data_IF_624108667208
#
_entry.id   IF_624108667208
#
_cell.length_a   1.000
_cell.length_b   1.000
_cell.length_c   1.000
_cell.angle_alpha   90.00
_cell.angle_beta   90.00
_cell.angle_gamma   90.00
#
_symmetry.space_group_name_H-M   'P 1'
#
loop_
_entity.id
_entity.type
_entity.pdbx_description
1 polymer ?
#
# COMPACT_ATOMS: atom_id res chain seq x y z
N UNK A 1 -52.59 -45.10 18.13
CA UNK A 1 -51.65 -44.40 18.83
C UNK A 1 -49.97 -44.64 18.20
N UNK A 2 -49.98 -45.39 17.20
CA UNK A 2 -48.05 -45.32 16.63
C UNK A 2 -47.97 -44.48 15.70
N UNK A 3 -48.80 -43.32 15.36
CA UNK A 3 -48.35 -42.72 14.03
C UNK A 3 -47.62 -41.46 15.03
N UNK A 4 -48.17 -40.86 16.27
CA UNK A 4 -47.32 -39.56 17.34
C UNK A 4 -45.97 -40.00 17.21
N UNK A 5 -45.52 -41.27 17.38
CA UNK A 5 -44.12 -41.30 17.25
C UNK A 5 -42.96 -40.98 16.02
N UNK A 6 -43.72 -41.47 14.84
CA UNK A 6 -42.80 -40.99 14.02
C UNK A 6 -42.60 -39.34 13.63
N UNK A 7 -43.10 -38.67 13.71
CA UNK A 7 -43.23 -37.02 13.68
C UNK A 7 -42.20 -36.82 14.69
N UNK A 8 -42.10 -37.37 15.83
CA UNK A 8 -40.97 -36.63 16.99
C UNK A 8 -39.45 -36.82 16.47
N UNK A 9 -39.55 -38.30 16.12
CA UNK A 9 -37.84 -38.38 15.65
C UNK A 9 -37.63 -37.55 14.47
N UNK A 10 -38.43 -37.38 13.37
CA UNK A 10 -37.79 -36.43 12.35
C UNK A 10 -37.57 -35.60 12.58
N UNK A 11 -38.59 -34.43 13.62
CA UNK A 11 -38.57 -32.93 13.87
C UNK A 11 -37.09 -33.19 14.48
N UNK A 12 -36.73 -34.05 15.35
CA UNK A 12 -35.53 -34.31 15.94
C UNK A 12 -34.23 -34.88 15.10
N UNK A 13 -34.17 -34.87 14.58
CA UNK A 13 -33.37 -35.74 13.27
C UNK A 13 -32.97 -34.35 12.12
N UNK A 14 -34.17 -33.59 12.11
CA UNK A 14 -34.11 -32.46 11.31
C UNK A 14 -33.44 -31.10 12.39
N UNK A 15 -33.94 -30.92 13.63
CA UNK A 15 -33.04 -30.20 14.42
C UNK A 15 -31.78 -29.79 14.69
N UNK A 16 -31.25 -31.62 14.92
CA UNK A 16 -29.61 -32.08 15.15
C UNK A 16 -29.57 -31.32 13.69
N UNK A 17 -29.83 -32.30 12.62
CA UNK A 17 -29.25 -32.21 10.92
C UNK A 17 -29.16 -30.69 11.16
N UNK A 18 -29.67 -29.55 11.18
CA UNK A 18 -28.94 -28.06 11.02
C UNK A 18 -28.23 -27.51 11.81
N UNK A 19 -27.59 -28.00 13.21
CA UNK A 19 -26.78 -27.77 13.72
C UNK A 19 -25.15 -28.50 12.96
N UNK A 20 -25.38 -29.23 12.32
CA UNK A 20 -24.30 -29.86 11.38
C UNK A 20 -23.74 -29.71 10.73
N UNK A 21 -23.88 -29.17 9.48
CA UNK A 21 -23.45 -28.45 8.86
C UNK A 21 -22.20 -27.66 8.29
N UNK A 22 -21.55 -26.79 9.43
CA UNK A 22 -20.62 -25.94 9.01
C UNK A 22 -19.17 -25.93 8.92
N UNK A 23 -18.87 -27.37 8.79
CA UNK A 23 -17.95 -27.52 9.08
C UNK A 23 -16.44 -27.56 7.67
N UNK A 24 -16.81 -28.22 6.31
CA UNK A 24 -16.75 -28.30 5.27
C UNK A 24 -16.51 -26.92 4.32
N UNK A 25 -17.38 -26.17 4.84
CA UNK A 25 -17.27 -24.56 4.39
C UNK A 25 -16.08 -23.50 4.98
N UNK A 26 -16.12 -23.98 5.92
CA UNK A 26 -14.73 -23.52 6.72
C UNK A 26 -13.02 -23.52 5.96
N UNK A 27 -12.95 -24.25 5.12
CA UNK A 27 -11.92 -24.12 4.43
C UNK A 27 -12.33 -23.61 2.93
N UNK A 28 -13.44 -23.50 2.12
CA UNK A 28 -13.48 -22.64 1.11
C UNK A 28 -13.23 -20.90 1.24
N UNK A 29 -13.66 -20.34 2.29
CA UNK A 29 -12.73 -19.09 1.92
C UNK A 29 -11.41 -18.35 2.16
N UNK A 30 -10.98 -17.20 1.49
CA UNK A 30 -9.53 -17.19 1.54
C UNK A 30 -8.93 -16.36 2.78
N UNK A 31 -8.41 -16.58 3.85
CA UNK A 31 -8.04 -15.62 4.67
C UNK A 31 -6.59 -15.18 4.41
N UNK A 32 -6.61 -14.00 4.01
CA UNK A 32 -5.48 -13.65 3.14
C UNK A 32 -4.24 -13.00 4.47
N UNK A 33 -3.45 -13.35 4.69
CA UNK A 33 -2.42 -13.10 5.68
C UNK A 33 -1.09 -12.05 4.83
N UNK A 34 -0.69 -10.58 4.99
CA UNK A 34 0.40 -10.25 4.36
C UNK A 34 1.52 -9.75 5.14
N UNK A 35 2.78 -10.67 5.11
CA UNK A 35 4.09 -9.85 5.78
C UNK A 35 4.70 -8.93 5.30
N UNK A 36 5.06 -7.75 5.72
CA UNK A 36 5.43 -6.58 5.11
C UNK A 36 6.86 -6.53 5.95
N UNK A 37 8.08 -7.07 5.77
CA UNK A 37 9.16 -6.47 6.84
C UNK A 37 9.38 -5.20 6.00
N UNK A 38 9.56 -4.59 7.63
CA UNK A 38 10.91 -3.42 6.86
C UNK A 38 12.01 -3.46 8.13
N UNK A 39 12.58 -2.34 8.25
CA UNK A 39 14.61 -2.30 8.71
C UNK A 39 13.96 -2.79 10.33
N UNK A 40 13.24 -1.82 10.70
CA UNK A 40 12.84 -2.42 12.17
C UNK A 40 11.85 -2.88 12.98
N UNK A 41 10.87 -3.23 12.14
CA UNK A 41 9.45 -3.28 12.02
C UNK A 41 8.91 -4.16 10.94
N UNK A 42 8.35 -5.82 11.58
CA UNK A 42 7.61 -6.42 10.78
C UNK A 42 6.12 -6.05 10.67
N UNK A 43 5.38 -5.64 9.64
CA UNK A 43 4.13 -5.60 9.64
C UNK A 43 3.16 -6.86 9.30
N UNK A 44 2.42 -7.22 10.08
CA UNK A 44 1.94 -8.72 9.77
C UNK A 44 0.05 -7.83 9.21
N UNK A 45 -0.41 -8.05 7.70
CA UNK A 45 -1.95 -7.83 7.61
C UNK A 45 -2.70 -9.06 7.53
N UNK A 46 -3.80 -8.75 8.30
CA UNK A 46 -4.68 -10.23 8.20
C UNK A 46 -5.89 -9.64 7.99
N UNK A 47 -6.87 -10.11 6.51
CA UNK A 47 -8.12 -9.87 6.08
C UNK A 47 -8.65 -11.33 5.97
N UNK A 48 -10.13 -11.09 6.87
CA UNK A 48 -10.76 -12.26 6.79
C UNK A 48 -12.19 -11.70 6.20
N UNK A 49 -12.61 -12.51 5.02
CA UNK A 49 -13.88 -12.19 4.76
C UNK A 49 -15.10 -11.85 5.05
N UNK A 50 -15.99 -10.67 4.97
CA UNK A 50 -16.99 -10.32 5.58
C UNK A 50 -18.19 -11.38 5.88
N UNK A 51 -18.83 -12.11 5.53
CA UNK A 51 -19.52 -13.81 6.01
C UNK A 51 -18.44 -14.13 7.55
N UNK A 52 -17.40 -14.88 6.46
CA UNK A 52 -16.90 -15.77 7.09
C UNK A 52 -16.60 -15.43 9.30
N UNK A 53 -16.07 -13.71 8.72
CA UNK A 53 -16.23 -13.23 10.17
C UNK A 53 -17.15 -13.30 10.98
N UNK A 54 -18.58 -13.06 10.53
CA UNK A 54 -20.03 -12.97 11.49
C UNK A 54 -20.15 -14.67 11.40
N UNK A 55 -20.17 -15.15 10.41
CA UNK A 55 -20.24 -16.70 11.19
C UNK A 55 -19.58 -17.52 12.23
N UNK A 56 -18.21 -17.16 12.32
CA UNK A 56 -17.26 -17.14 13.35
C UNK A 56 -17.72 -16.51 15.06
N UNK A 57 -18.21 -15.19 14.46
CA UNK A 57 -18.68 -14.51 16.09
C UNK A 57 -19.61 -14.67 16.30
N UNK A 58 -20.93 -15.09 15.79
CA UNK A 58 -22.71 -15.32 15.82
C UNK A 58 -22.27 -16.53 16.86
N UNK A 59 -21.10 -17.48 16.10
CA UNK A 59 -20.78 -18.94 16.90
C UNK A 59 -20.16 -18.61 18.49
N UNK A 60 -19.80 -16.92 18.84
CA UNK A 60 -18.75 -17.07 20.16
C UNK A 60 -17.30 -17.19 20.40
N UNK A 61 -17.25 -17.68 18.84
CA UNK A 61 -15.76 -17.82 18.73
C UNK A 61 -14.68 -16.85 18.21
N UNK A 62 -13.69 -16.58 18.64
CA UNK A 62 -12.35 -15.80 18.33
C UNK A 62 -11.52 -16.44 17.65
N UNK A 63 -11.26 -15.29 16.22
CA UNK A 63 -10.17 -15.46 15.48
C UNK A 63 -8.64 -14.77 16.40
N UNK A 64 -7.60 -16.30 16.91
CA UNK A 64 -6.45 -15.64 17.04
C UNK A 64 -5.31 -15.68 16.14
N UNK A 65 -4.43 -15.36 16.42
CA UNK A 65 -3.34 -14.91 15.51
C UNK A 65 -1.83 -15.36 16.34
N UNK A 66 -1.64 -16.17 15.94
CA UNK A 66 0.10 -17.37 16.90
C UNK A 66 1.05 -16.32 15.67
N UNK A 67 1.99 -16.33 16.17
CA UNK A 67 2.97 -15.77 15.48
C UNK A 67 4.40 -16.96 15.83
N UNK A 68 5.16 -17.77 15.13
CA UNK A 68 6.43 -18.45 15.59
C UNK A 68 7.29 -17.93 15.16
N UNK A 69 8.43 -18.27 15.66
CA UNK A 69 9.67 -17.99 14.94
C UNK A 69 10.47 -19.32 15.45
N UNK A 70 11.19 -19.62 13.85
CA UNK A 70 12.10 -20.65 13.82
C UNK A 70 13.53 -21.10 14.68
N UNK A 71 13.67 -21.16 15.94
CA UNK A 71 15.15 -21.07 16.10
C UNK A 71 16.04 -22.56 15.65
N UNK A 72 17.57 -22.60 16.24
CA UNK A 72 17.84 -24.21 16.17
C UNK A 72 16.93 -24.90 16.87
N UNK A 73 16.51 -24.98 17.76
CA UNK A 73 15.65 -26.12 18.59
C UNK A 73 14.56 -26.53 17.96
N UNK A 74 13.83 -25.26 17.04
CA UNK A 74 12.34 -25.81 16.56
C UNK A 74 11.64 -24.58 16.33
N UNK A 75 10.41 -24.82 16.18
CA UNK A 75 9.52 -23.54 15.99
C UNK A 75 9.05 -23.37 17.53
N UNK A 76 9.47 -21.67 17.85
CA UNK A 76 9.05 -21.28 19.25
C UNK A 76 7.97 -20.24 19.18
N UNK A 77 6.84 -20.30 19.81
CA UNK A 77 5.74 -19.57 19.81
C UNK A 77 6.08 -18.18 20.47
N UNK A 78 6.10 -16.74 19.43
CA UNK A 78 6.71 -15.29 19.90
C UNK A 78 5.36 -14.70 20.57
N UNK A 79 4.43 -14.80 19.89
CA UNK A 79 3.03 -14.14 20.59
C UNK A 79 1.03 -14.64 20.13
N UNK A 80 0.78 -14.71 20.99
CA UNK A 80 -0.61 -15.19 20.50
C UNK A 80 -1.34 -13.44 20.54
N UNK A 81 -2.03 -13.17 19.59
CA UNK A 81 -2.94 -12.24 19.54
C UNK A 81 -4.27 -12.57 19.29
N UNK A 82 -5.75 -11.72 19.48
CA UNK A 82 -6.89 -12.01 19.46
C UNK A 82 -7.36 -10.88 18.71
N UNK A 83 -7.91 -11.14 17.39
CA UNK A 83 -8.13 -10.43 16.29
C UNK A 83 -9.93 -10.00 16.70
N UNK A 84 -10.06 -8.88 16.84
CA UNK A 84 -11.03 -7.81 17.35
C UNK A 84 -11.64 -7.31 15.93
N UNK A 85 -11.14 -7.65 15.18
CA UNK A 85 -11.60 -6.98 13.72
C UNK A 85 -11.08 -7.87 12.24
N UNK A 86 -12.43 -7.63 11.38
CA UNK A 86 -12.02 -8.24 10.46
C UNK A 86 -10.52 -8.09 9.35
N UNK A 87 -10.25 -6.82 9.22
CA UNK A 87 -9.11 -6.13 8.91
C UNK A 87 -8.36 -6.01 10.18
N UNK A 88 -6.89 -6.84 10.65
CA UNK A 88 -6.13 -6.77 11.24
C UNK A 88 -4.86 -6.13 10.81
N UNK A 89 -4.33 -5.78 11.51
CA UNK A 89 -2.39 -5.18 11.16
C UNK A 89 -2.00 -4.96 12.23
N UNK A 90 -0.62 -5.28 12.81
CA UNK A 90 0.34 -5.15 14.20
C UNK A 90 1.47 -5.19 13.55
N UNK A 91 2.24 -4.50 14.01
CA UNK A 91 3.93 -4.35 14.04
C UNK A 91 4.34 -4.91 15.07
N UNK A 92 5.29 -6.22 14.69
CA UNK A 92 6.33 -6.90 15.54
C UNK A 92 7.87 -6.58 15.38
N UNK A 93 8.31 -6.33 16.32
CA UNK A 93 9.25 -6.22 16.49
C UNK A 93 10.33 -6.80 16.39
N UNK A 94 11.67 -6.25 14.80
CA UNK A 94 12.28 -6.89 13.91
C UNK A 94 13.28 -7.62 15.14
N UNK A 95 13.90 -6.73 16.14
CA UNK A 95 14.42 -7.04 17.71
C UNK A 95 13.89 -8.39 18.14
N UNK A 96 12.50 -8.51 18.63
CA UNK A 96 12.35 -9.08 19.15
C UNK A 96 11.59 -10.65 18.20
N UNK A 97 11.83 -10.80 17.30
CA UNK A 97 11.59 -11.78 16.11
C UNK A 97 13.12 -11.90 16.03
N UNK A 98 14.15 -11.54 15.98
CA UNK A 98 15.58 -11.99 15.72
C UNK A 98 16.54 -12.29 17.11
N UNK A 99 15.88 -11.56 18.59
CA UNK A 99 16.36 -12.21 19.32
C UNK A 99 17.81 -11.76 19.86
N UNK A 100 18.49 -11.20 19.01
CA UNK A 100 20.26 -11.04 18.57
C UNK A 100 20.93 -12.00 17.77
N UNK A 101 20.12 -13.11 17.15
CA UNK A 101 20.59 -13.69 15.56
C UNK A 101 20.69 -12.62 14.62
N UNK A 102 22.18 -13.47 14.29
CA UNK A 102 22.53 -12.39 12.56
C UNK A 102 21.68 -13.75 11.75
N UNK A 103 21.87 -13.05 10.57
CA UNK A 103 21.08 -13.86 9.27
C UNK A 103 19.76 -13.97 8.90
N UNK A 104 19.53 -15.16 8.34
CA UNK A 104 17.88 -15.22 8.28
C UNK A 104 17.31 -16.20 9.43
N UNK A 105 16.11 -15.53 9.64
CA UNK A 105 15.39 -16.44 10.44
C UNK A 105 13.86 -16.53 10.09
N UNK A 106 13.74 -17.52 9.99
CA UNK A 106 12.00 -17.98 9.11
C UNK A 106 11.06 -17.59 10.38
N UNK A 107 9.92 -16.82 10.22
CA UNK A 107 8.57 -16.52 10.80
C UNK A 107 7.14 -17.18 10.49
N UNK A 108 6.94 -17.65 11.03
CA UNK A 108 5.46 -18.38 10.75
C UNK A 108 4.26 -17.75 11.19
N UNK A 109 3.41 -17.33 10.59
CA UNK A 109 2.55 -16.51 11.05
C UNK A 109 0.73 -17.24 10.79
N UNK A 110 0.20 -17.79 11.94
CA UNK A 110 -1.10 -18.88 11.70
C UNK A 110 -2.13 -18.46 12.27
N UNK A 111 -2.81 -18.17 11.12
CA UNK A 111 -4.56 -17.48 11.47
C UNK A 111 -5.06 -18.80 12.21
N UNK A 112 -5.99 -18.53 13.01
CA UNK A 112 -6.81 -19.97 13.32
C UNK A 112 -8.12 -19.38 14.46
N UNK A 113 -8.82 -20.70 14.85
CA UNK A 113 -10.37 -19.87 15.46
C UNK A 113 -9.82 -20.56 16.75
N UNK A 114 -10.06 -19.73 17.87
CA UNK A 114 -10.23 -20.09 18.86
C UNK A 114 -11.93 -20.32 19.55
N UNK A 115 -11.96 -22.05 19.83
CA UNK A 115 -13.29 -22.33 20.55
C UNK A 115 -12.79 -22.07 22.48
N UNK A 116 -13.45 -21.79 22.84
CA UNK A 116 -13.87 -21.42 24.66
C UNK A 116 -13.75 -22.57 25.48
N UNK A 117 -14.36 -23.31 24.53
CA UNK A 117 -14.19 -25.03 25.70
C UNK A 117 -13.23 -25.76 24.77
N UNK A 118 -13.38 -27.41 24.93
CA UNK A 118 -13.01 -28.34 24.39
C UNK A 118 -13.59 -28.38 22.77
N UNK A 119 -13.60 -28.81 21.80
CA UNK A 119 -14.38 -29.02 21.03
C UNK A 119 -14.05 -30.54 19.91
N UNK A 120 -14.95 -30.98 19.94
CA UNK A 120 -15.13 -32.76 19.32
C UNK A 120 -14.51 -32.37 17.52
N UNK A 121 -13.67 -32.68 17.62
CA UNK A 121 -12.70 -32.20 15.84
C UNK A 121 -13.45 -33.84 15.23
N UNK A 122 -14.06 -34.19 14.36
CA UNK A 122 -14.92 -35.07 13.95
C UNK A 122 -14.09 -35.55 12.71
N UNK A 123 -12.76 -34.99 11.89
CA UNK A 123 -11.84 -35.41 11.21
C UNK A 123 -11.21 -36.67 11.92
N UNK A 124 -10.70 -36.46 13.12
CA UNK A 124 -9.56 -37.13 14.39
C UNK A 124 -10.53 -37.86 15.41
N UNK A 125 -11.84 -37.61 15.16
CA UNK A 125 -12.88 -38.27 16.22
C UNK A 125 -12.06 -38.24 17.44
N UNK A 126 -11.55 -36.72 18.33
CA UNK A 126 -10.59 -36.66 19.38
C UNK A 126 -11.56 -35.09 19.49
N UNK A 127 -11.78 -34.90 20.63
CA UNK A 127 -11.49 -33.86 21.77
C UNK A 127 -10.58 -33.18 21.45
N UNK A 128 -10.52 -32.17 20.87
CA UNK A 128 -9.66 -31.40 20.67
C UNK A 128 -9.31 -29.72 21.14
N UNK A 129 -8.38 -29.57 22.03
CA UNK A 129 -8.02 -28.16 22.89
C UNK A 129 -8.13 -26.78 21.34
N UNK A 130 -8.53 -25.89 22.31
CA UNK A 130 -9.40 -24.94 22.01
C UNK A 130 -9.06 -23.76 20.51
N UNK A 131 -7.93 -24.12 19.43
CA UNK A 131 -7.38 -24.01 18.86
C UNK A 131 -7.10 -24.66 17.22
N UNK A 132 -8.10 -24.35 15.71
CA UNK A 132 -8.04 -25.02 15.05
C UNK A 132 -7.67 -23.78 14.31
N UNK A 133 -6.20 -24.63 13.28
CA UNK A 133 -5.40 -23.78 12.69
C UNK A 133 -6.15 -23.71 11.20
N UNK A 134 -6.27 -22.01 10.31
CA UNK A 134 -6.98 -22.27 9.25
C UNK A 134 -5.73 -21.90 8.30
N UNK A 135 -5.24 -20.83 8.71
CA UNK A 135 -4.21 -20.68 7.12
C UNK A 135 -2.60 -20.12 8.25
N UNK A 136 -1.81 -20.63 7.61
CA UNK A 136 -0.38 -20.05 8.06
C UNK A 136 0.13 -20.03 6.72
N UNK A 137 0.91 -19.04 6.85
CA UNK A 137 1.72 -17.89 6.63
C UNK A 137 3.56 -17.67 6.96
N UNK A 138 4.23 -18.45 6.02
CA UNK A 138 5.84 -19.14 6.29
C UNK A 138 6.63 -17.82 5.43
N UNK A 139 7.71 -16.83 5.86
CA UNK A 139 8.07 -15.53 5.43
C UNK A 139 9.41 -15.63 6.39
N UNK A 140 10.85 -15.47 5.39
CA UNK A 140 12.16 -15.35 5.94
C UNK A 140 12.31 -13.85 6.41
N UNK A 141 12.66 -13.47 6.98
CA UNK A 141 12.83 -12.18 7.22
C UNK A 141 14.70 -12.05 7.99
N UNK A 142 15.33 -10.85 7.33
CA UNK A 142 16.61 -10.88 7.35
C UNK A 142 17.47 -9.95 8.82
N UNK A 143 17.69 -10.91 9.79
CA UNK A 143 18.28 -10.08 10.77
C UNK A 143 19.81 -9.83 11.04
N UNK A 144 19.56 -8.46 11.18
CA UNK A 144 20.80 -7.93 11.22
C UNK A 144 21.05 -7.18 9.89
N UNK A 145 22.17 -6.76 9.49
CA UNK A 145 22.76 -5.98 8.54
C UNK A 145 24.44 -6.49 8.41
N UNK A 146 24.23 -7.74 7.74
CA UNK A 146 25.45 -8.20 7.04
C UNK A 146 25.82 -6.71 6.75
N UNK A 147 26.52 -5.87 6.80
CA UNK A 147 27.36 -5.16 5.75
C UNK A 147 27.24 -5.83 4.21
N UNK A 148 26.57 -5.27 3.30
CA UNK A 148 26.62 -5.73 1.84
C UNK A 148 27.94 -5.64 1.46
N UNK A 149 28.41 -4.55 2.19
CA UNK A 149 30.23 -4.31 1.82
C UNK A 149 31.14 -4.91 2.15
N UNK A 150 30.61 -5.97 2.86
CA UNK A 150 32.24 -7.70 2.81
C UNK A 150 32.37 -8.37 1.68
N UNK A 151 33.44 -8.41 0.81
CA UNK A 151 33.96 -8.89 -0.06
C UNK A 151 33.65 -10.14 -0.12
N UNK A 152 33.48 -11.45 -0.62
CA UNK A 152 33.53 -12.64 -0.38
C UNK A 152 34.88 -13.22 0.28
N UNK A 153 34.53 -14.04 1.27
CA UNK A 153 36.23 -13.97 2.17
C UNK A 153 36.46 -13.47 3.15
N UNK A 154 35.73 -12.20 3.57
CA UNK A 154 36.03 -11.68 5.13
C UNK A 154 35.69 -12.57 6.35
N UNK A 155 36.45 -12.60 7.13
CA UNK A 155 36.66 -13.73 7.92
C UNK A 155 35.62 -13.02 8.94
N UNK A 156 34.11 -13.67 9.74
CA UNK A 156 33.29 -13.55 10.33
C UNK A 156 34.03 -12.54 11.51
N UNK A 157 33.40 -11.71 11.68
CA UNK A 157 33.59 -10.67 12.79
C UNK A 157 33.53 -11.53 14.06
N UNK A 158 34.90 -11.93 14.96
CA UNK A 158 34.96 -12.57 16.08
C UNK A 158 34.16 -11.59 17.24
N UNK A 159 33.33 -11.79 17.80
CA UNK A 159 32.71 -11.54 19.09
C UNK A 159 33.49 -11.39 20.24
N UNK A 160 34.70 -10.31 19.93
CA UNK A 160 35.76 -9.98 20.77
C UNK A 160 34.69 -9.18 21.90
N UNK A 161 35.09 -9.24 23.56
CA UNK A 161 34.96 -7.73 23.95
C UNK A 161 35.35 -6.36 23.48
N UNK A 162 34.84 -5.61 24.30
CA UNK A 162 35.01 -4.36 23.75
C UNK A 162 36.18 -3.46 24.57
N UNK A 163 37.63 -3.60 23.36
CA UNK A 163 38.31 -2.86 23.71
C UNK A 163 38.01 -1.48 24.09
N UNK A 164 38.59 -0.58 25.41
CA UNK A 164 38.22 0.24 25.17
C UNK A 164 39.54 1.55 24.58
N UNK A 165 38.94 2.13 23.96
CA UNK A 165 39.86 3.53 23.45
C UNK A 165 39.67 4.40 24.01
N UNK A 166 40.74 4.68 25.02
CA UNK A 166 40.65 6.27 25.60
C UNK A 166 40.85 8.14 24.79
N UNK A 167 40.11 8.58 24.79
CA UNK A 167 40.52 10.08 24.38
C UNK A 167 39.78 10.28 23.72
N UNK A 168 38.67 10.91 23.47
CA UNK A 168 38.16 12.52 22.91
C UNK A 168 38.57 13.90 23.02
N UNK A 169 39.59 14.07 21.23
CA UNK A 169 39.48 15.16 20.85
C UNK A 169 38.10 16.25 21.55
N UNK A 170 38.10 17.28 22.27
CA UNK A 170 36.77 18.32 22.22
C UNK A 170 36.50 18.81 21.07
N UNK A 171 35.00 19.43 20.49
CA UNK A 171 35.43 20.02 19.79
C UNK A 171 34.99 21.72 20.59
N UNK A 172 35.09 22.87 20.18
CA UNK A 172 35.21 24.26 20.11
C UNK A 172 33.95 24.95 19.91
N UNK A 173 33.56 25.45 20.96
CA UNK A 173 31.60 25.66 20.69
C UNK A 173 31.74 27.37 20.35
N UNK A 174 30.46 27.24 19.87
CA UNK A 174 29.77 28.88 20.14
C UNK A 174 30.17 29.64 18.85
N UNK A 175 29.09 30.08 17.90
CA UNK A 175 28.95 31.25 17.62
C UNK A 175 27.84 31.78 16.91
N UNK A 176 26.14 32.27 17.36
CA UNK A 176 25.22 33.00 16.76
C UNK A 176 25.03 33.75 17.74
N UNK A 177 24.37 35.04 17.49
CA UNK A 177 23.92 35.56 16.50
C UNK A 177 23.95 37.32 15.79
N UNK A 178 23.85 38.21 14.59
CA UNK A 178 22.34 39.21 15.32
C UNK A 178 21.26 38.94 13.99
N UNK A 179 20.31 39.61 14.49
CA UNK A 179 19.33 39.83 13.48
C UNK A 179 18.17 41.46 13.16
N UNK A 180 17.99 41.75 12.53
CA UNK A 180 17.61 43.05 12.06
C UNK A 180 17.47 43.12 10.29
N UNK A 181 16.40 43.79 9.85
CA UNK A 181 15.27 44.30 10.24
C UNK A 181 13.90 44.42 9.95
N UNK A 182 12.99 45.14 10.27
CA UNK A 182 11.57 45.51 9.60
C UNK A 182 10.69 45.29 8.03
N UNK A 183 9.40 45.24 8.02
CA UNK A 183 8.28 45.64 7.30
C UNK A 183 8.29 47.03 7.37
N UNK A 184 7.80 47.35 6.13
CA UNK A 184 6.37 48.67 6.28
C UNK A 184 5.48 48.54 5.92
N UNK A 185 4.32 48.80 5.82
CA UNK A 185 2.88 49.11 6.46
C UNK A 185 2.10 49.28 5.00
N UNK A 186 0.80 49.14 5.56
CA UNK A 186 -0.18 50.04 4.98
C UNK A 186 -0.87 50.35 3.72
N UNK A 187 -2.14 49.95 3.24
CA UNK A 187 -3.05 50.22 2.12
C UNK A 187 -4.54 50.04 1.66
N UNK A 188 -4.69 50.31 2.95
CA UNK A 188 -6.36 50.49 3.15
C UNK A 188 -6.81 51.15 1.99
N UNK A 189 -7.87 51.17 1.19
CA UNK A 189 -8.67 52.55 0.12
C UNK A 189 -9.90 51.99 0.40
N UNK A 190 -11.35 52.67 0.91
CA UNK A 190 -12.49 52.51 0.69
C UNK A 190 -13.09 52.93 -0.33
N UNK A 191 -14.13 52.42 -0.83
CA UNK A 191 -14.81 52.94 -2.30
C UNK A 191 -15.98 52.46 -2.72
N UNK A 192 -17.26 52.42 -1.69
CA UNK A 192 -18.47 52.26 -2.38
C UNK A 192 -18.47 52.93 -3.49
N UNK A 193 -19.71 53.39 -4.52
CA UNK A 193 -21.11 52.97 -4.21
C UNK A 193 -21.83 52.53 -5.75
N UNK A 194 -23.14 51.96 -5.13
CA UNK A 194 -23.91 51.70 -5.81
C UNK A 194 -24.48 51.94 -7.66
N UNK A 195 -24.87 51.24 -8.54
CA UNK A 195 -25.40 51.58 -9.95
C UNK A 195 -26.53 50.66 -10.12
N UNK A 196 -27.63 50.91 -9.82
CA UNK A 196 -28.77 50.24 -10.82
C UNK A 196 -28.57 50.92 -11.61
N UNK A 197 -28.99 49.60 -12.64
CA UNK A 197 -30.00 50.15 -13.90
C UNK A 197 -30.39 48.72 -14.95
N UNK A 198 -31.89 48.90 -14.85
CA UNK A 198 -32.61 47.95 -16.22
C UNK A 198 -32.53 48.76 -17.12
N UNK A 199 -32.33 47.39 -17.95
CA UNK A 199 -31.61 47.63 -19.59
C UNK A 199 -32.40 46.48 -20.67
N UNK A 200 -33.68 46.05 -20.29
CA UNK A 200 -34.14 44.61 -21.51
C UNK A 200 -33.48 45.65 -23.49
N UNK A 201 -33.39 44.99 -23.85
CA UNK A 201 -33.05 45.24 -25.31
C UNK A 201 -32.87 43.98 -26.26
N UNK A 202 -33.59 43.50 -26.82
CA UNK A 202 -33.51 42.29 -27.90
C UNK A 202 -33.23 42.97 -28.88
N UNK A 203 -31.91 42.73 -29.25
CA UNK A 203 -30.93 42.76 -30.85
C UNK A 203 -30.39 41.82 -31.22
N UNK A 204 -31.36 40.98 -32.33
CA UNK A 204 -30.07 40.57 -33.10
C UNK A 204 -29.04 41.07 -33.96
N UNK A 205 -28.25 40.92 -33.41
CA UNK A 205 -27.00 40.93 -33.63
C UNK A 205 -25.66 39.92 -34.13
N UNK A 206 -26.02 39.61 -35.79
CA UNK A 206 -24.75 38.60 -36.38
C UNK A 206 -23.36 39.47 -36.02
N UNK A 207 -22.57 39.59 -34.67
CA UNK A 207 -21.20 39.60 -35.06
C UNK A 207 -20.85 38.63 -35.27
N UNK A 208 -20.13 38.97 -36.62
CA UNK A 208 -18.89 38.34 -37.15
C UNK A 208 -17.35 38.41 -36.64
N UNK A 209 -17.80 38.04 -35.22
CA UNK A 209 -15.87 37.94 -34.12
C UNK A 209 -15.39 37.19 -34.92
N UNK A 210 -14.97 37.65 -35.77
CA UNK A 210 -13.16 37.03 -36.04
C UNK A 210 -12.54 36.98 -34.27
N UNK A 211 -12.60 35.57 -34.18
CA UNK A 211 -12.20 35.50 -32.63
C UNK A 211 -10.78 34.84 -33.34
N UNK A 212 -9.62 35.81 -32.73
CA UNK A 212 -8.28 35.77 -32.48
C UNK A 212 -8.02 34.21 -31.33
N UNK A 213 -7.88 33.41 -32.38
CA UNK A 213 -7.35 31.81 -31.98
C UNK A 213 -6.38 31.87 -30.81
N UNK A 214 -6.48 32.49 -29.46
CA UNK A 214 -5.39 32.59 -28.65
C UNK A 214 -4.89 31.51 -28.05
N UNK A 215 -3.47 31.02 -29.00
CA UNK A 215 -3.28 29.52 -28.78
C UNK A 215 -3.02 29.26 -27.70
N UNK A 216 -3.34 28.45 -26.50
CA UNK A 216 -3.20 28.71 -25.00
C UNK A 216 -1.79 28.11 -24.71
N UNK A 217 -0.94 29.19 -23.49
CA UNK A 217 0.05 29.44 -23.59
C UNK A 217 0.94 27.49 -23.25
N UNK A 218 2.18 27.14 -23.59
CA UNK A 218 2.83 25.99 -23.31
C UNK A 218 2.88 25.55 -22.03
N UNK A 219 2.47 23.96 -21.52
CA UNK A 219 2.18 23.44 -20.47
C UNK A 219 3.43 23.99 -19.74
N UNK A 220 3.75 24.38 -18.64
CA UNK A 220 4.98 24.71 -17.88
C UNK A 220 5.41 23.67 -17.11
N UNK A 221 6.76 22.95 -17.12
CA UNK A 221 7.33 21.88 -16.27
C UNK A 221 7.46 22.45 -15.19
N UNK A 222 7.36 21.50 -14.29
CA UNK A 222 7.36 21.59 -12.57
C UNK A 222 8.94 21.53 -12.56
N UNK A 223 9.67 22.69 -11.89
CA UNK A 223 11.10 22.85 -11.62
C UNK A 223 11.73 21.51 -10.85
N UNK A 224 13.11 21.36 -10.47
CA UNK A 224 13.73 20.00 -10.41
C UNK A 224 13.98 20.64 -8.87
N UNK A 225 14.20 21.63 -8.29
CA UNK A 225 14.11 22.26 -6.99
C UNK A 225 13.37 21.59 -5.70
N UNK A 226 11.79 22.64 -6.55
CA UNK A 226 10.75 22.29 -5.68
C UNK A 226 10.06 20.63 -6.09
N UNK A 227 10.37 19.70 -7.00
CA UNK A 227 9.99 18.08 -6.64
C UNK A 227 11.23 18.03 -5.68
N UNK A 228 12.52 17.90 -6.17
CA UNK A 228 13.30 17.33 -4.53
C UNK A 228 12.70 17.70 -3.28
N UNK A 229 12.49 19.15 -2.87
CA UNK A 229 12.32 19.34 -1.93
C UNK A 229 10.49 18.78 -1.04
N UNK A 230 9.67 18.54 -2.33
CA UNK A 230 8.45 17.67 -1.63
C UNK A 230 9.00 16.18 -2.03
N UNK A 231 9.77 15.76 -2.70
CA UNK A 231 9.87 14.37 -2.86
C UNK A 231 10.38 13.70 -1.19
N UNK A 232 12.10 14.68 -0.73
CA UNK A 232 12.36 14.24 0.72
C UNK A 232 11.08 14.39 1.45
N UNK A 233 10.42 15.35 1.65
CA UNK A 233 9.11 14.92 2.59
C UNK A 233 8.33 14.04 2.52
N UNK A 234 8.11 13.60 1.38
CA UNK A 234 6.65 12.72 0.64
C UNK A 234 7.79 11.12 1.15
N UNK A 235 9.59 10.98 1.05
CA UNK A 235 9.77 9.43 1.55
C UNK A 235 9.97 9.45 2.96
N UNK A 236 9.31 10.43 4.00
CA UNK A 236 9.35 10.37 5.32
C UNK A 236 8.38 9.92 5.51
N UNK A 237 6.93 9.93 5.02
CA UNK A 237 6.02 8.89 5.44
C UNK A 237 5.79 7.82 5.52
N UNK A 238 5.31 7.40 6.38
CA UNK A 238 5.39 5.89 6.96
C UNK A 238 3.61 5.34 5.93
N UNK A 239 3.37 4.68 5.12
CA UNK A 239 2.20 3.88 4.80
C UNK A 239 1.68 4.66 3.73
N UNK A 240 1.49 3.72 2.30
CA UNK A 240 0.73 4.16 1.05
C UNK A 240 -0.45 5.37 1.25
N UNK A 241 -1.37 5.40 2.60
CA UNK A 241 -2.06 6.08 2.94
C UNK A 241 -2.03 7.45 2.93
N UNK A 242 -1.15 7.68 3.42
CA UNK A 242 -0.41 8.69 3.98
C UNK A 242 0.34 9.50 2.99
N UNK A 243 1.06 8.57 2.07
CA UNK A 243 1.57 8.85 0.87
C UNK A 243 0.80 9.48 -0.32
N UNK A 244 -0.28 8.89 -0.07
CA UNK A 244 -1.92 9.05 -1.47
C UNK A 244 -2.21 10.52 -0.92
N UNK A 245 -2.57 11.27 0.22
CA UNK A 245 -3.01 11.78 0.97
C UNK A 245 -2.03 13.23 0.76
N UNK A 246 -0.62 13.21 0.96
CA UNK A 246 0.09 13.73 0.77
C UNK A 246 0.63 14.64 -0.74
N UNK A 247 0.55 13.27 -1.67
CA UNK A 247 0.18 13.37 -3.47
C UNK A 247 -0.90 14.11 -3.72
N UNK A 248 -2.25 13.73 -2.76
CA UNK A 248 -3.41 14.58 -2.85
C UNK A 248 -3.12 16.15 -2.97
N UNK A 249 -2.98 16.11 -1.69
CA UNK A 249 -2.66 17.65 -1.34
C UNK A 249 -1.41 18.56 -2.46
N UNK A 250 -0.49 17.78 -2.54
CA UNK A 250 0.80 18.56 -3.35
C UNK A 250 0.55 18.65 -4.55
N UNK A 251 -0.59 17.30 -5.46
CA UNK A 251 -1.05 18.07 -7.00
C UNK A 251 -2.01 18.65 -7.22
N UNK A 252 -2.76 19.32 -5.71
CA UNK A 252 -3.67 20.23 -6.29
C UNK A 252 -2.98 21.80 -5.73
N UNK A 253 -2.10 21.63 -5.56
CA UNK A 253 -1.46 23.36 -5.53
C UNK A 253 -0.28 23.20 -6.66
N UNK A 254 -0.37 22.07 -7.72
CA UNK A 254 0.64 22.99 -8.91
C UNK A 254 0.55 23.92 -9.68
N UNK A 255 -0.77 24.49 -9.56
CA UNK A 255 -0.90 25.42 -10.34
C UNK A 255 -1.11 25.63 -11.58
N UNK A 256 -1.54 24.20 -12.27
CA UNK A 256 -1.19 23.81 -13.96
C UNK A 256 0.25 23.51 -14.22
N UNK A 257 1.31 23.57 -13.52
CA UNK A 257 2.54 22.73 -13.76
C UNK A 257 2.33 21.20 -14.16
N UNK A 258 3.48 21.18 -14.73
CA UNK A 258 3.35 19.93 -15.01
C UNK A 258 4.09 19.06 -14.57
N UNK A 259 4.57 17.55 -14.34
CA UNK A 259 5.24 16.55 -14.04
C UNK A 259 6.06 16.36 -15.17
N UNK A 260 7.55 15.84 -14.89
CA UNK A 260 8.06 15.27 -15.88
C UNK A 260 8.30 13.94 -15.62
N UNK A 261 8.08 13.26 -16.55
CA UNK A 261 8.10 11.57 -16.89
C UNK A 261 8.83 11.08 -15.44
N UNK A 262 9.93 11.35 -15.59
CA UNK A 262 11.13 10.59 -14.40
C UNK A 262 10.49 11.15 -12.75
N UNK A 263 9.87 12.36 -12.38
CA UNK A 263 9.61 12.74 -11.73
C UNK A 263 7.84 11.63 -10.57
N UNK A 264 7.33 11.12 -11.94
CA UNK A 264 6.14 10.48 -11.74
C UNK A 264 6.45 8.99 -11.42
N UNK A 265 7.56 8.70 -11.86
CA UNK A 265 8.78 7.29 -11.80
C UNK A 265 9.17 7.37 -10.33
N UNK A 266 9.43 8.10 -10.51
CA UNK A 266 10.30 8.56 -8.68
C UNK A 266 9.12 8.83 -7.82
N UNK A 267 7.82 9.05 -7.47
CA UNK A 267 7.19 9.33 -6.83
C UNK A 267 6.31 7.71 -6.68
N UNK A 268 6.12 6.89 -8.13
CA UNK A 268 5.83 6.02 -8.34
C UNK A 268 6.77 4.78 -7.29
N UNK A 269 8.13 4.60 -7.47
CA UNK A 269 8.94 3.37 -6.78
C UNK A 269 8.84 4.02 -4.83
N UNK A 270 8.35 5.14 -4.60
CA UNK A 270 7.92 5.06 -3.24
C UNK A 270 6.33 4.62 -2.50
N UNK A 271 5.76 4.35 -3.31
CA UNK A 271 4.63 3.58 -2.47
C UNK A 271 5.05 1.74 -2.57
N UNK A 272 4.42 0.96 -1.28
CA UNK A 272 4.93 -0.38 -1.36
C UNK A 272 3.78 -1.05 -1.96
N UNK A 273 2.98 -0.93 -2.07
CA UNK A 273 1.96 -1.78 -2.51
C UNK A 273 1.48 -1.39 -3.97
N UNK A 274 1.45 -2.26 -5.33
CA UNK A 274 0.55 -1.65 -6.36
C UNK A 274 -0.91 -1.15 -6.48
N UNK A 275 -1.75 -1.59 -5.28
CA UNK A 275 -2.70 -0.66 -5.36
C UNK A 275 -2.44 0.66 -4.80
N UNK A 276 -1.54 1.24 -3.68
CA UNK A 276 -1.16 2.61 -3.72
C UNK A 276 -0.57 2.82 -5.12
N UNK A 277 0.10 2.65 -5.71
CA UNK A 277 0.69 2.75 -7.24
C UNK A 277 -0.26 2.79 -8.31
N UNK A 278 -1.19 1.83 -8.35
CA UNK A 278 -2.19 2.37 -9.28
C UNK A 278 -3.05 3.76 -8.57
N UNK A 279 -3.68 3.89 -7.32
CA UNK A 279 -4.22 5.16 -7.33
C UNK A 279 -3.10 6.41 -7.39
N UNK A 280 -1.80 6.27 -6.74
CA UNK A 280 -0.76 7.27 -7.59
C UNK A 280 -0.89 7.49 -8.78
N UNK A 281 -0.81 6.48 -10.07
CA UNK A 281 -0.64 6.42 -11.48
C UNK A 281 -1.88 7.70 -11.78
N UNK A 282 -2.89 6.67 -11.40
CA UNK A 282 -4.27 7.62 -12.05
C UNK A 282 -4.53 9.10 -11.60
N UNK A 283 -4.07 9.61 -10.81
CA UNK A 283 -4.03 10.98 -10.09
C UNK A 283 -2.81 11.82 -10.91
N UNK A 284 -1.34 11.08 -10.97
CA UNK A 284 0.17 11.62 -11.07
C UNK A 284 -0.53 11.84 -13.14
N UNK A 285 -0.81 11.32 -13.43
CA UNK A 285 -1.19 11.19 -15.34
C UNK A 285 -2.33 12.12 -15.37
N UNK A 286 -2.78 13.41 -14.69
CA UNK A 286 -3.64 14.27 -15.05
C UNK A 286 -2.42 15.23 -15.23
N UNK A 287 -1.54 15.38 -14.47
CA UNK A 287 -0.38 15.86 -14.05
C UNK A 287 0.78 16.15 -14.74
N UNK A 288 0.80 14.69 -15.84
CA UNK A 288 2.08 14.45 -16.36
C UNK A 288 2.44 15.69 -17.52
N UNK A 289 3.53 16.01 -17.76
CA UNK A 289 3.63 17.07 -18.99
C UNK A 289 3.45 15.72 -20.25
N UNK A 290 2.77 15.78 -21.07
CA UNK A 290 2.01 15.47 -22.07
C UNK A 290 2.27 16.04 -23.49
N UNK A 291 2.72 15.49 -24.57
CA UNK A 291 2.67 13.95 -25.15
C UNK A 291 3.62 13.02 -24.43
N UNK A 292 3.20 12.19 -23.78
CA UNK A 292 5.00 11.29 -23.61
C UNK A 292 5.46 10.24 -24.14
N UNK A 293 6.44 10.10 -24.38
CA UNK A 293 7.86 9.68 -25.29
C UNK A 293 7.49 8.15 -24.77
N UNK A 294 7.58 6.90 -25.44
CA UNK A 294 7.17 5.84 -25.11
C UNK A 294 8.01 5.02 -24.04
N UNK A 295 9.59 5.47 -24.33
CA UNK A 295 9.99 5.14 -23.69
C UNK A 295 10.15 5.16 -21.88
N UNK A 296 9.77 6.54 -21.57
CA UNK A 296 9.23 7.34 -20.34
C UNK A 296 8.23 6.09 -19.84
N UNK A 297 6.81 6.16 -20.83
CA UNK A 297 5.66 5.18 -20.33
C UNK A 297 6.22 3.80 -19.54
N UNK A 298 7.19 3.28 -20.68
CA UNK A 298 7.79 1.83 -20.35
C UNK A 298 8.56 1.94 -18.70
N UNK A 299 9.36 3.01 -18.46
CA UNK A 299 10.15 3.04 -17.41
C UNK A 299 9.00 3.19 -16.18
N UNK A 300 8.16 3.71 -16.64
CA UNK A 300 6.61 4.05 -15.65
C UNK A 300 6.82 2.79 -14.99
N UNK A 301 6.09 2.19 -15.77
CA UNK A 301 4.90 0.86 -15.58
C UNK A 301 5.82 0.08 -15.21
N UNK A 302 6.93 -0.07 -15.14
CA UNK A 302 8.17 -1.11 -15.17
C UNK A 302 8.10 -1.19 -13.55
N UNK A 303 7.51 -0.19 -13.04
CA UNK A 303 7.29 -0.52 -11.65
C UNK A 303 6.33 -1.23 -10.81
N UNK A 304 5.72 -1.64 -11.37
CA UNK A 304 4.44 -2.60 -10.96
C UNK A 304 5.26 -4.04 -11.35
N UNK A 305 4.89 -4.56 -10.29
CA UNK A 305 5.30 -6.43 -10.25
C UNK A 305 4.23 -7.06 -10.84
N UNK A 306 3.30 -7.01 -11.11
CA UNK A 306 1.98 -7.45 -12.01
C UNK A 306 0.72 -6.82 -13.05
N UNK A 307 1.27 -7.42 -14.28
CA UNK A 307 0.92 -7.37 -15.62
C UNK A 307 -0.48 -6.38 -15.41
N UNK A 308 -1.74 -7.20 -14.87
CA UNK A 308 -2.70 -6.49 -15.00
C UNK A 308 -2.74 -4.84 -13.79
N UNK A 309 -1.60 -4.91 -13.19
CA UNK A 309 -1.44 -3.28 -12.75
C UNK A 309 -0.62 -2.80 -13.62
N UNK A 310 0.08 -2.34 -14.47
CA UNK A 310 0.93 -2.68 -15.17
C UNK A 310 0.24 -1.88 -16.65
N UNK A 311 -1.22 -2.56 -16.73
CA UNK A 311 -1.87 -2.48 -17.89
C UNK A 311 -3.15 -1.57 -17.62
N UNK A 312 -3.49 -1.74 -16.01
CA UNK A 312 -4.43 -0.03 -15.83
C UNK A 312 -3.51 1.06 -15.75
N UNK A 313 -2.09 1.10 -15.38
CA UNK A 313 -1.34 2.37 -14.99
C UNK A 313 -1.15 2.67 -16.47
N UNK A 314 -0.68 2.04 -17.46
CA UNK A 314 0.05 2.21 -19.02
C UNK A 314 -2.00 2.86 -19.76
N UNK A 315 -2.76 2.20 -19.26
CA UNK A 315 -4.26 2.99 -19.59
C UNK A 315 -4.38 4.45 -19.67
N UNK A 316 -4.16 4.75 -18.13
CA UNK A 316 -3.83 6.24 -17.25
C UNK A 316 -3.29 6.99 -18.49
N UNK A 317 -2.19 6.76 -18.80
CA UNK A 317 -1.01 7.80 -18.88
C UNK A 317 -1.52 7.78 -20.84
N UNK A 318 -1.89 5.98 -21.39
CA UNK A 318 -2.47 6.57 -23.20
C UNK A 318 -3.15 7.47 -23.29
N UNK A 319 -4.04 7.51 -22.30
CA UNK A 319 -5.61 8.46 -22.21
C UNK A 319 -4.75 9.96 -22.60
N UNK A 320 -3.36 10.58 -21.81
CA UNK A 320 -3.19 11.67 -22.14
C UNK A 320 -2.14 12.05 -23.60
N UNK A 321 -1.83 11.55 -24.29
CA UNK A 321 -1.23 11.18 -25.77
C UNK A 321 0.05 10.29 -25.49
N UNK A 322 0.28 10.23 -26.43
CA UNK A 322 1.50 8.95 -26.59
C UNK A 322 2.41 9.87 -28.04
N UNK A 323 3.33 10.22 -27.23
CA UNK A 323 4.33 11.00 -28.51
C UNK A 323 4.52 10.43 -29.57
N UNK A 324 4.72 9.09 -29.40
CA UNK A 324 5.23 8.04 -30.21
C UNK A 324 4.44 6.87 -30.70
N UNK A 325 3.46 6.53 -31.25
CA UNK A 325 2.52 5.35 -31.02
C UNK A 325 2.87 4.29 -32.23
N UNK A 326 4.42 4.55 -32.79
CA UNK A 326 4.59 3.59 -33.45
C UNK A 326 5.42 2.55 -32.85
N UNK A 327 6.00 3.33 -31.59
CA UNK A 327 6.58 2.19 -30.86
C UNK A 327 6.53 1.71 -29.30
N UNK A 328 5.03 1.84 -29.54
CA UNK A 328 3.76 1.16 -28.42
C UNK A 328 4.66 -0.22 -28.06
N UNK A 329 4.68 -0.92 -29.66
CA UNK A 329 5.63 -2.58 -29.16
C UNK A 329 6.56 -2.77 -28.06
N UNK A 330 7.23 -1.41 -28.00
CA UNK A 330 8.66 -1.73 -27.32
C UNK A 330 7.71 -1.22 -25.89
N UNK A 331 6.70 -0.99 -25.05
CA UNK A 331 5.84 -1.05 -24.25
C UNK A 331 5.21 -2.71 -23.90
N UNK A 332 4.99 -2.70 -24.91
CA UNK A 332 4.20 -4.11 -25.11
C UNK A 332 4.93 -5.36 -24.70
N UNK A 333 5.99 -5.06 -24.81
CA UNK A 333 7.43 -5.79 -24.17
C UNK A 333 7.36 -6.04 -23.04
N UNK A 334 7.16 -4.89 -21.81
CA UNK A 334 7.31 -5.09 -20.29
C UNK A 334 5.91 -6.18 -19.93
N UNK A 335 4.86 -6.11 -20.42
CA UNK A 335 3.60 -7.34 -20.36
C UNK A 335 4.60 -8.89 -20.62
N UNK A 336 4.07 -9.94 -19.19
CA UNK A 336 4.39 -11.70 -19.59
C UNK A 336 3.29 -12.16 -20.31
N UNK A 337 2.17 -11.62 -20.26
CA UNK A 337 0.78 -12.43 -21.00
C UNK A 337 0.86 -11.56 -22.58
N UNK A 338 0.49 -12.68 -23.17
CA UNK A 338 -0.05 -12.37 -24.75
C UNK A 338 -1.68 -11.48 -25.03
N UNK A 339 -2.27 -12.23 -23.92
CA UNK A 339 -3.90 -11.17 -23.52
C UNK A 339 -3.66 -9.81 -23.16
N UNK A 340 -2.47 -9.57 -22.08
CA UNK A 340 -2.30 -7.88 -21.71
C UNK A 340 -1.89 -7.12 -22.51
N UNK A 341 -0.59 -7.98 -23.53
CA UNK A 341 -0.03 -6.76 -24.72
C UNK A 341 -0.98 -6.76 -25.58
N UNK A 342 -2.13 -7.46 -25.74
CA UNK A 342 -3.07 -7.71 -26.94
C UNK A 342 -4.33 -6.08 -26.66
N UNK A 343 -4.53 -6.18 -25.55
CA UNK A 343 -5.42 -5.23 -24.53
C UNK A 343 -4.83 -3.76 -24.58
N UNK A 344 -3.37 -3.74 -24.13
CA UNK A 344 -2.72 -2.67 -24.27
C UNK A 344 -2.76 -1.72 -25.53
N UNK A 345 -2.12 -2.78 -26.50
CA UNK A 345 -2.10 -2.14 -28.12
C UNK A 345 -3.19 -1.32 -29.07
N UNK A 346 -4.62 -2.57 -28.28
CA UNK A 346 -5.93 -2.06 -28.83
C UNK A 346 -6.22 -1.05 -28.18
N UNK A 347 -5.97 -0.55 -26.78
CA UNK A 347 -6.54 0.60 -25.97
C UNK A 347 -5.68 1.76 -25.78
N UNK A 348 -4.38 1.98 -26.44
CA UNK A 348 -3.53 2.86 -26.64
C UNK A 348 -2.92 3.57 -28.00
N UNK A 349 -3.35 1.97 -28.75
CA UNK A 349 -3.33 3.27 -30.25
C UNK A 349 -5.04 3.45 -30.84
#
# INVERSE_FOLDING_TARGET
>A
MQSFQKTTWLVLLLAVGIYFIPEQQAKAAPISITISPSSKVIFSQVRIRRRRWRRIRRQHWDFKLRVWVRKMSGWTKLRTYTMSKRKWVKSISKRRVCRGVMGKTRLAIQVGIFYKNWWWNRDTRKWQRNFLSVRQELHTVQCGNIADDLPPGSPAPTNGPPQNTPDSVAPPANSLPPRTHAPPQTGTVPGDPEGQHHGTNDHHGTNDHHGTTTTPPPPVALGRGQFRGYLRSFKKLSFDRNRLRSLKNWTSRLNGLKLKAWMVRRLMKEFSFSKGKIRAARRLSRHILAPIKTRHLRRIISTFSFDQYKLKAALYFCRRGIADPLNLHKVSGEFSFSSYKNKFLKRCH
#
